data_IF_731673797991
#
_entry.id   IF_731673797991
#
_cell.length_a   1.000
_cell.length_b   1.000
_cell.length_c   1.000
_cell.angle_alpha   90.00
_cell.angle_beta   90.00
_cell.angle_gamma   90.00
#
_symmetry.space_group_name_H-M   'P 1'
#
loop_
_entity.id
_entity.type
_entity.pdbx_description
1 polymer ?
#
# COMPACT_ATOMS: atom_id res chain seq x y z
N UNK A 1 -23.55 -20.09 7.62
CA UNK A 1 -23.00 -20.10 6.25
C UNK A 1 -22.57 -18.48 6.58
N UNK A 2 -23.70 -17.62 7.13
CA UNK A 2 -23.83 -16.08 7.81
C UNK A 2 -22.88 -15.53 8.05
N UNK A 3 -21.97 -16.10 9.10
CA UNK A 3 -20.64 -15.60 9.60
C UNK A 3 -19.62 -15.83 8.97
N UNK A 4 -19.52 -16.92 7.88
CA UNK A 4 -18.25 -16.81 6.99
C UNK A 4 -18.62 -15.83 5.85
N UNK A 5 -19.60 -15.42 5.55
CA UNK A 5 -20.00 -14.19 4.41
C UNK A 5 -19.94 -13.17 5.21
N UNK A 6 -20.55 -13.16 6.37
CA UNK A 6 -20.29 -11.55 6.61
C UNK A 6 -18.43 -11.09 7.33
N UNK A 7 -17.56 -12.29 7.20
CA UNK A 7 -16.34 -12.25 7.41
C UNK A 7 -15.80 -11.40 6.03
N UNK A 8 -16.32 -12.40 5.20
CA UNK A 8 -15.91 -11.94 3.52
C UNK A 8 -16.41 -10.80 3.03
N UNK A 9 -17.75 -10.47 3.34
CA UNK A 9 -17.69 -8.87 2.92
C UNK A 9 -16.84 -8.01 3.84
N UNK A 10 -16.74 -7.96 5.02
CA UNK A 10 -16.04 -7.11 5.97
C UNK A 10 -14.19 -7.17 5.65
N UNK A 11 -13.77 -8.49 5.14
CA UNK A 11 -12.00 -8.62 4.54
C UNK A 11 -12.45 -7.53 3.21
N UNK A 12 -13.51 -7.46 1.87
CA UNK A 12 -13.39 -6.84 1.01
C UNK A 12 -13.33 -5.45 0.87
N UNK A 13 -14.80 -4.63 2.00
CA UNK A 13 -13.87 -3.64 2.47
C UNK A 13 -12.78 -3.07 2.91
N UNK A 14 -12.07 -4.05 3.68
CA UNK A 14 -10.58 -3.81 3.99
C UNK A 14 -9.79 -3.75 3.39
N UNK A 15 -9.83 -5.01 2.03
CA UNK A 15 -8.66 -4.87 1.23
C UNK A 15 -9.37 -3.42 0.26
N UNK A 16 -10.60 -3.11 -0.33
CA UNK A 16 -10.59 -1.66 -0.66
C UNK A 16 -10.55 -0.48 -0.78
N UNK A 17 -10.49 -0.39 1.31
CA UNK A 17 -9.60 0.68 1.53
C UNK A 17 -8.57 0.23 2.00
N UNK A 18 -7.61 -0.59 1.73
CA UNK A 18 -6.03 -0.62 1.39
C UNK A 18 -5.97 -0.01 0.26
N UNK A 19 -6.54 -0.41 -1.31
CA UNK A 19 -6.79 0.05 -2.43
C UNK A 19 -6.50 1.45 -2.54
N UNK A 20 -7.63 1.76 -1.97
CA UNK A 20 -7.65 3.65 -2.04
C UNK A 20 -6.62 3.69 -1.12
N UNK A 21 -5.92 3.64 -0.10
CA UNK A 21 -4.60 3.65 0.32
C UNK A 21 -3.34 4.11 -0.83
N UNK A 22 -3.33 2.92 -1.23
CA UNK A 22 -2.43 2.91 -2.19
C UNK A 22 -2.56 3.85 -3.30
N UNK A 23 -3.84 4.18 -3.71
CA UNK A 23 -3.97 5.01 -4.78
C UNK A 23 -3.74 6.49 -4.54
N UNK A 24 -3.94 6.63 -3.15
CA UNK A 24 -3.76 7.55 -2.26
C UNK A 24 -2.12 8.03 -2.48
N UNK A 25 -1.51 7.47 -2.31
CA UNK A 25 0.06 7.05 -2.56
C UNK A 25 0.56 7.88 -3.26
N UNK A 26 -0.06 6.96 -4.54
CA UNK A 26 0.37 6.72 -6.15
C UNK A 26 0.14 8.21 -6.38
N UNK A 27 -1.36 8.96 -5.75
CA UNK A 27 -1.41 10.06 -6.48
C UNK A 27 0.06 11.11 -5.96
N UNK A 28 0.06 11.27 -4.46
CA UNK A 28 1.00 11.74 -4.05
C UNK A 28 2.66 11.46 -4.57
N UNK A 29 2.93 10.85 -5.32
CA UNK A 29 4.11 10.58 -5.92
C UNK A 29 3.81 11.12 -6.90
N UNK A 30 2.75 10.82 -7.92
CA UNK A 30 2.67 11.61 -9.28
C UNK A 30 2.69 13.42 -9.08
N UNK A 31 2.50 14.11 -7.76
CA UNK A 31 1.86 15.04 -8.09
C UNK A 31 3.40 15.75 -7.06
N UNK A 32 4.17 14.71 -6.91
CA UNK A 32 5.88 15.24 -5.94
C UNK A 32 5.27 15.73 -4.94
N UNK A 33 4.48 15.14 -3.71
CA UNK A 33 3.94 15.70 -2.66
C UNK A 33 4.63 14.92 -2.00
N UNK A 34 6.28 14.84 -1.42
CA UNK A 34 7.36 13.61 -1.01
C UNK A 34 6.98 14.00 0.91
N UNK A 35 6.44 15.50 1.32
CA UNK A 35 6.34 15.74 2.55
C UNK A 35 4.96 14.99 2.93
N UNK A 36 4.17 14.33 2.29
CA UNK A 36 2.80 13.96 2.76
C UNK A 36 2.77 12.07 2.85
N UNK A 37 3.75 11.44 2.10
CA UNK A 37 4.35 10.24 1.93
C UNK A 37 4.10 9.58 3.26
N UNK A 38 5.51 10.06 4.50
CA UNK A 38 5.53 9.56 5.68
C UNK A 38 3.62 9.03 6.56
N UNK A 39 2.71 10.49 5.87
CA UNK A 39 1.41 10.29 6.45
C UNK A 39 0.62 8.91 5.94
N UNK A 40 1.24 9.08 4.28
CA UNK A 40 0.22 7.93 3.71
C UNK A 40 0.66 6.39 3.73
N UNK A 41 2.09 6.38 4.12
CA UNK A 41 2.51 5.39 4.42
C UNK A 41 1.74 4.56 5.58
N UNK A 42 1.67 5.67 6.58
CA UNK A 42 0.70 4.55 7.88
C UNK A 42 -0.20 4.22 7.87
N UNK A 43 -1.22 5.11 7.07
CA UNK A 43 -2.11 4.82 6.46
C UNK A 43 -2.39 3.28 6.07
N UNK A 44 -1.51 3.53 4.95
CA UNK A 44 -1.41 1.97 4.28
C UNK A 44 -1.23 0.99 5.41
N UNK A 45 -0.39 1.24 5.98
CA UNK A 45 0.15 -0.22 7.34
C UNK A 45 -1.02 0.11 8.21
N UNK A 46 -1.41 0.73 8.67
CA UNK A 46 -3.35 0.51 9.38
C UNK A 46 -4.09 -0.22 8.46
N UNK A 47 -4.13 0.54 7.06
CA UNK A 47 -5.31 -0.52 6.32
C UNK A 47 -4.78 -2.24 6.40
N UNK A 48 -3.70 -2.40 5.89
CA UNK A 48 -2.83 -3.37 5.82
C UNK A 48 -3.31 -4.65 6.98
N UNK A 49 -2.81 -3.91 8.45
CA UNK A 49 -3.20 -4.34 9.39
C UNK A 49 -4.59 -4.53 9.46
N UNK A 50 -5.61 -4.31 9.47
CA UNK A 50 -6.51 -4.48 9.49
C UNK A 50 -7.33 -5.69 8.90
N UNK A 51 -6.73 -5.46 7.44
CA UNK A 51 -7.06 -6.55 6.32
C UNK A 51 -6.58 -8.07 6.88
N UNK A 52 -5.24 -7.87 7.60
CA UNK A 52 -4.51 -9.22 8.12
C UNK A 52 -5.26 -9.32 9.58
N UNK A 53 -6.04 -8.60 10.30
CA UNK A 53 -6.64 -9.33 11.65
C UNK A 53 -8.32 -9.89 10.83
N UNK A 54 -8.75 -9.40 9.74
CA UNK A 54 -10.10 -10.15 9.71
C UNK A 54 -9.62 -11.54 8.67
N UNK A 55 -8.32 -11.32 7.86
CA UNK A 55 -8.22 -12.77 7.49
C UNK A 55 -7.23 -13.55 8.19
N UNK A 56 -7.13 -13.47 9.39
CA UNK A 56 -6.74 -14.56 10.68
C UNK A 56 -8.20 -14.76 11.28
N UNK A 57 -8.63 -13.99 11.40
CA UNK A 57 -10.28 -14.30 11.84
C UNK A 57 -11.23 -15.07 10.92
N UNK A 58 -11.23 -14.55 9.70
CA UNK A 58 -11.42 -16.31 8.49
C UNK A 58 -10.68 -17.35 8.57
N UNK A 59 -9.47 -17.75 8.90
CA UNK A 59 -9.02 -18.47 8.76
C UNK A 59 -9.17 -19.19 10.04
N UNK A 60 -9.23 -18.53 11.37
CA UNK A 60 -10.09 -19.82 12.62
C UNK A 60 -11.33 -19.97 12.42
N UNK A 61 -11.99 -18.98 11.46
CA UNK A 61 -13.96 -19.29 11.24
C UNK A 61 -13.68 -20.79 10.63
N UNK A 62 -13.15 -20.69 9.33
CA UNK A 62 -13.18 -21.40 7.82
C UNK A 62 -12.35 -22.99 8.68
N UNK A 63 -11.34 -22.65 9.36
CA UNK A 63 -11.27 -23.84 10.15
C UNK A 63 -11.83 -24.80 11.07
N UNK A 64 -12.57 -23.89 12.03
CA UNK A 64 -13.74 -24.56 12.50
C UNK A 64 -15.25 -25.00 11.86
N UNK A 65 -15.12 -25.40 10.26
CA UNK A 65 -16.18 -25.60 9.51
C UNK A 65 -15.37 -26.70 9.13
N UNK A 66 -14.25 -26.37 8.10
CA UNK A 66 -13.84 -26.94 8.04
C UNK A 66 -11.70 -27.12 6.98
N UNK A 67 -11.06 -27.41 7.61
CA UNK A 67 -10.43 -27.36 8.32
C UNK A 67 -9.45 -27.60 6.55
N UNK A 68 -8.29 -26.04 6.12
CA UNK A 68 -7.94 -26.28 4.89
C UNK A 68 -8.86 -25.76 3.64
N UNK A 69 -10.07 -25.80 3.95
CA UNK A 69 -10.61 -25.65 2.25
C UNK A 69 -11.33 -24.23 2.03
N UNK A 70 -10.40 -23.91 0.40
CA UNK A 70 -10.61 -22.78 -0.38
C UNK A 70 -12.37 -22.34 -0.68
N UNK A 71 -12.18 -20.99 -0.37
CA UNK A 71 -13.45 -20.26 -1.07
C UNK A 71 -14.26 -21.10 -1.98
N UNK A 72 -13.46 -21.61 -3.21
CA UNK A 72 -14.58 -22.63 -3.76
C UNK A 72 -15.10 -23.85 -3.24
N UNK A 73 -14.28 -24.18 -2.41
CA UNK A 73 -14.85 -26.05 -1.78
C UNK A 73 -16.05 -25.33 -0.47
N UNK A 74 -15.56 -24.54 -0.25
CA UNK A 74 -17.00 -23.56 0.61
C UNK A 74 -18.04 -23.56 0.09
N UNK A 75 -17.99 -22.58 -1.29
CA UNK A 75 -19.26 -22.69 -2.11
C UNK A 75 -19.81 -23.86 -2.91
N UNK A 76 -19.28 -24.87 -3.13
CA UNK A 76 -19.16 -26.22 -3.51
C UNK A 76 -20.36 -26.68 -2.48
N UNK A 77 -19.79 -27.23 -1.32
CA UNK A 77 -20.27 -27.52 -0.11
C UNK A 77 -21.61 -27.41 0.29
N UNK A 78 -21.39 -25.52 0.36
CA UNK A 78 -22.87 -25.01 0.77
C UNK A 78 -24.12 -25.41 -0.06
N UNK A 79 -25.38 -24.60 0.74
CA UNK A 79 -26.45 -25.13 0.64
C UNK A 79 -27.35 -23.79 0.31
N UNK A 80 -28.62 -23.84 -0.15
CA UNK A 80 -29.53 -22.73 -0.77
C UNK A 80 -28.57 -21.22 -1.49
N UNK A 81 -28.84 -20.40 -0.84
CA UNK A 81 -28.25 -19.05 -1.68
C UNK A 81 -26.55 -18.97 -1.63
N UNK A 82 -26.24 -19.78 -0.86
CA UNK A 82 -24.76 -19.24 -0.42
C UNK A 82 -23.67 -19.76 -1.67
N UNK A 83 -23.91 -20.60 -2.28
CA UNK A 83 -23.37 -21.07 -3.28
C UNK A 83 -22.69 -19.53 -4.09
N UNK A 84 -23.85 -18.90 -4.79
CA UNK A 84 -23.64 -18.16 -5.85
C UNK A 84 -22.79 -16.67 -4.78
N UNK A 85 -23.52 -16.30 -3.50
CA UNK A 85 -22.72 -15.46 -2.85
C UNK A 85 -21.44 -15.66 -2.54
N UNK A 86 -20.98 -16.72 -2.49
CA UNK A 86 -19.51 -17.25 -1.73
C UNK A 86 -18.64 -16.96 -3.13
N UNK A 87 -19.24 -17.03 -4.45
CA UNK A 87 -18.66 -16.76 -6.19
C UNK A 87 -18.04 -15.31 -6.06
N UNK A 88 -19.70 -14.72 -5.89
CA UNK A 88 -19.83 -13.24 -6.06
C UNK A 88 -18.37 -13.13 -5.21
N UNK A 89 -18.48 -13.18 -3.90
CA UNK A 89 -16.91 -13.02 -2.71
C UNK A 89 -16.12 -13.31 -3.29
N UNK A 90 -15.93 -14.42 -3.40
CA UNK A 90 -14.56 -14.97 -4.60
C UNK A 90 -14.27 -14.02 -5.59
N UNK A 91 -14.90 -13.89 -6.76
CA UNK A 91 -14.50 -12.74 -7.92
C UNK A 91 -14.19 -11.17 -7.52
N UNK A 92 -14.96 -10.92 -6.50
CA UNK A 92 -14.66 -9.70 -5.90
C UNK A 92 -12.99 -9.20 -4.98
N UNK A 93 -12.66 -10.52 -4.01
CA UNK A 93 -11.95 -10.80 -3.40
C UNK A 93 -10.50 -10.66 -4.31
N UNK A 94 -10.54 -11.79 -5.40
CA UNK A 94 -9.46 -11.57 -5.87
C UNK A 94 -8.98 -10.67 -7.36
N UNK A 95 -10.18 -9.70 -7.55
CA UNK A 95 -10.07 -8.66 -8.26
C UNK A 95 -9.37 -8.27 -7.45
N UNK A 96 -9.79 -7.35 -6.17
CA UNK A 96 -8.96 -6.31 -5.30
C UNK A 96 -7.25 -6.69 -4.92
N UNK A 97 -7.16 -8.21 -4.65
CA UNK A 97 -6.07 -8.75 -4.46
C UNK A 97 -4.82 -8.31 -5.64
N UNK A 98 -5.20 -8.37 -7.04
CA UNK A 98 -4.58 -8.25 -8.04
C UNK A 98 -4.75 -6.72 -8.16
N UNK A 99 -6.00 -5.88 -7.88
CA UNK A 99 -5.41 -4.90 -7.77
C UNK A 99 -4.42 -4.10 -7.42
N UNK A 100 -4.42 -4.37 -5.87
CA UNK A 100 -3.53 -4.29 -4.66
C UNK A 100 -2.40 -4.53 -4.86
N UNK A 101 -2.10 -5.50 -5.49
CA UNK A 101 -0.59 -5.98 -5.70
C UNK A 101 0.20 -5.25 -7.19
N UNK A 102 -0.56 -4.96 -8.15
CA UNK A 102 -0.33 -3.94 -9.41
C UNK A 102 -0.06 -2.27 -8.76
N UNK A 103 -1.38 -1.98 -7.74
CA UNK A 103 -0.80 -0.44 -7.63
C UNK A 103 -0.07 -0.65 -6.18
N UNK A 104 0.83 -1.43 -5.60
CA UNK A 104 1.52 -1.42 -4.75
C UNK A 104 2.85 -2.00 -5.74
N UNK A 105 3.44 -2.22 -6.55
CA UNK A 105 4.45 -2.84 -7.17
C UNK A 105 4.54 -0.97 -8.19
N UNK A 106 3.79 -0.49 -8.32
CA UNK A 106 3.61 0.68 -9.23
C UNK A 106 4.45 1.69 -8.34
N UNK A 107 3.77 1.68 -7.19
CA UNK A 107 4.31 2.72 -6.36
C UNK A 107 5.88 2.64 -5.76
N UNK A 108 5.96 1.10 -6.03
CA UNK A 108 7.45 0.76 -5.25
C UNK A 108 8.24 1.12 -6.65
N UNK A 109 8.09 0.96 -7.71
CA UNK A 109 9.05 1.68 -8.90
C UNK A 109 8.73 2.97 -8.93
N UNK A 110 7.50 3.65 -8.93
CA UNK A 110 7.93 5.26 -8.90
C UNK A 110 9.13 5.87 -7.94
N UNK A 111 8.47 5.16 -6.86
CA UNK A 111 9.65 5.53 -5.45
C UNK A 111 11.19 5.53 -5.74
N UNK A 112 11.56 4.07 -6.54
CA UNK A 112 12.49 3.49 -7.07
C UNK A 112 13.19 4.78 -7.37
N UNK A 113 12.52 4.89 -8.70
CA UNK A 113 12.87 6.26 -9.54
C UNK A 113 13.12 7.71 -8.83
N UNK A 114 12.22 8.03 -7.99
CA UNK A 114 12.42 9.11 -6.99
C UNK A 114 13.87 9.03 -6.75
N UNK A 115 14.17 7.70 -6.00
CA UNK A 115 15.59 7.80 -5.44
C UNK A 115 16.89 7.95 -5.95
N UNK A 116 16.64 7.13 -7.20
CA UNK A 116 17.48 7.32 -8.31
C UNK A 116 17.98 8.27 -8.89
N UNK A 117 16.69 9.79 -9.11
CA UNK A 117 16.73 10.74 -9.35
C UNK A 117 17.74 11.88 -8.39
N UNK A 118 16.66 11.58 -7.08
CA UNK A 118 18.05 12.23 -5.99
C UNK A 118 19.11 11.44 -5.87
N UNK A 119 19.91 10.78 -6.38
CA UNK A 119 21.33 10.58 -6.13
C UNK A 119 21.95 11.09 -7.29
N UNK A 120 21.40 11.42 -8.41
CA UNK A 120 21.94 12.19 -9.12
C UNK A 120 21.80 13.36 -9.32
N UNK A 121 21.06 14.13 -8.33
CA UNK A 121 21.21 15.69 -7.93
C UNK A 121 22.65 16.06 -7.78
N UNK A 122 23.57 16.66 -8.01
CA UNK A 122 24.80 17.45 -8.11
C UNK A 122 24.98 18.00 -6.58
N UNK A 123 24.97 17.17 -5.83
CA UNK A 123 25.36 18.65 -4.53
C UNK A 123 25.85 19.88 -5.05
N UNK A 124 25.19 20.86 -4.71
CA UNK A 124 25.62 22.26 -5.15
C UNK A 124 26.96 22.63 -4.48
N UNK A 125 27.68 22.16 -4.68
CA UNK A 125 29.20 22.67 -4.32
C UNK A 125 28.94 24.55 -4.71
N UNK A 126 28.71 24.87 -3.53
CA UNK A 126 28.60 26.54 -3.46
C UNK A 126 29.96 26.81 -3.58
N UNK A 127 30.82 27.28 -4.74
CA UNK A 127 31.67 27.95 -5.03
C UNK A 127 31.59 29.39 -4.57
N UNK A 128 31.23 29.70 -3.79
CA UNK A 128 30.97 31.33 -3.28
C UNK A 128 31.25 32.33 -4.61
N UNK A 129 30.46 32.82 -5.21
CA UNK A 129 30.78 33.40 -6.03
C UNK A 129 30.83 34.91 -4.95
N UNK A 130 31.72 35.93 -5.20
CA UNK A 130 31.67 37.38 -3.96
C UNK A 130 30.67 37.57 -4.08
N UNK A 131 30.45 38.15 -2.84
CA UNK A 131 28.69 38.58 -2.52
C UNK A 131 28.74 40.03 -3.38
N UNK A 132 28.17 40.60 -4.14
CA UNK A 132 27.56 41.62 -4.72
C UNK A 132 26.86 42.63 -3.41
N UNK A 133 27.53 43.66 -3.20
CA UNK A 133 26.53 43.71 -1.67
C UNK A 133 25.24 44.91 -1.99
N UNK A 134 24.11 44.07 -2.37
CA UNK A 134 23.06 44.98 -2.69
C UNK A 134 21.54 43.68 -2.87
N UNK A 135 22.30 42.62 -3.26
CA UNK A 135 20.85 41.67 -3.54
C UNK A 135 20.39 40.93 -1.96
N UNK A 136 19.30 41.52 -1.76
CA UNK A 136 18.40 40.43 -0.87
C UNK A 136 17.37 39.01 -1.49
N UNK A 137 18.94 38.65 -1.03
CA UNK A 137 18.42 36.82 -1.88
C UNK A 137 17.38 36.25 -0.85
N UNK A 138 16.97 35.80 -1.87
CA UNK A 138 16.14 34.58 -1.25
C UNK A 138 16.67 33.27 -1.66
N UNK A 139 18.03 33.13 -0.95
CA UNK A 139 18.46 31.83 -0.93
C UNK A 139 18.13 31.03 -0.47
N UNK A 140 17.35 29.86 0.03
CA UNK A 140 17.10 29.20 1.26
C UNK A 140 18.13 28.30 1.44
N UNK A 141 19.11 28.93 2.96
CA UNK A 141 20.46 28.42 3.07
C UNK A 141 20.61 26.81 2.91
N UNK A 142 21.57 26.44 2.12
CA UNK A 142 22.41 25.65 1.85
C UNK A 142 22.09 24.29 2.41
N UNK A 143 21.72 24.66 4.24
CA UNK A 143 21.36 23.10 5.19
C UNK A 143 20.53 23.04 4.96
N UNK A 144 19.13 23.78 4.72
CA UNK A 144 17.60 22.94 4.49
C UNK A 144 17.56 22.45 3.22
N UNK A 145 18.59 22.55 2.55
CA UNK A 145 17.94 22.17 0.78
C UNK A 145 18.33 20.50 0.98
N UNK A 146 19.54 20.56 1.56
CA UNK A 146 20.18 19.34 2.21
C UNK A 146 19.46 17.99 2.96
N UNK A 147 18.14 19.12 4.52
CA UNK A 147 17.58 18.37 5.24
C UNK A 147 16.33 17.70 3.95
N UNK A 148 15.91 18.74 3.19
CA UNK A 148 14.65 18.76 2.59
C UNK A 148 15.32 17.28 1.55
N UNK A 149 16.50 17.00 0.74
CA UNK A 149 16.54 15.94 0.22
C UNK A 149 16.30 14.52 0.79
N UNK A 150 17.08 14.54 2.20
CA UNK A 150 16.97 13.59 3.34
C UNK A 150 15.76 13.32 3.37
N UNK A 151 15.16 14.47 3.73
CA UNK A 151 13.08 13.69 3.83
C UNK A 151 12.23 13.40 2.96
N UNK A 152 12.76 13.92 1.87
CA UNK A 152 12.60 13.39 0.31
C UNK A 152 12.79 11.97 -0.05
N UNK A 153 14.18 11.69 0.38
CA UNK A 153 14.63 10.08 0.24
C UNK A 153 14.24 9.31 1.24
N UNK A 154 14.26 9.52 2.41
CA UNK A 154 13.59 8.85 3.50
C UNK A 154 12.09 8.36 3.41
N UNK A 155 10.92 9.74 2.81
CA UNK A 155 9.88 9.37 2.40
C UNK A 155 9.59 8.11 1.52
N UNK A 156 10.24 8.19 0.40
CA UNK A 156 10.64 7.12 -0.62
C UNK A 156 10.76 6.19 -0.19
N UNK A 157 12.08 5.91 0.90
CA UNK A 157 12.01 4.44 1.00
C UNK A 157 10.99 3.81 1.82
N UNK A 158 10.64 5.04 2.83
CA UNK A 158 8.82 4.64 3.42
C UNK A 158 8.06 3.85 2.61
N UNK A 159 7.88 4.21 1.65
CA UNK A 159 6.73 3.46 0.06
C UNK A 159 7.65 1.99 0.05
N UNK A 160 9.07 1.95 -0.41
CA UNK A 160 9.62 0.74 -0.56
C UNK A 160 9.25 -0.48 0.83
N UNK A 161 9.55 -0.02 1.63
CA UNK A 161 9.52 -0.60 2.74
C UNK A 161 8.07 -1.14 2.90
N UNK A 162 6.49 -0.29 3.07
CA UNK A 162 5.94 -0.53 2.85
C UNK A 162 5.29 -1.47 1.90
N UNK A 163 5.68 -1.41 0.42
CA UNK A 163 5.14 -2.21 -0.40
C UNK A 163 5.63 -3.76 -0.42
N UNK A 164 6.98 -3.79 0.45
CA UNK A 164 7.48 -5.08 0.41
C UNK A 164 6.74 -5.75 1.71
N UNK A 165 5.78 -5.19 2.52
CA UNK A 165 4.99 -5.78 3.24
C UNK A 165 3.76 -6.39 2.80
N UNK A 166 3.57 -6.03 1.53
CA UNK A 166 1.72 -6.18 1.03
C UNK A 166 1.58 -7.70 0.95
N UNK A 167 2.41 -8.52 1.28
CA UNK A 167 1.95 -10.20 0.56
C UNK A 167 0.57 -10.12 1.81
N UNK A 168 0.41 -11.09 0.79
CA UNK A 168 -1.29 -11.80 1.47
C UNK A 168 -1.34 -13.06 1.43
N UNK A 169 0.03 -14.15 1.67
CA UNK A 169 -0.21 -15.76 1.24
C UNK A 169 -1.39 -16.29 1.58
N UNK A 170 -2.07 -16.07 2.63
CA UNK A 170 -2.80 -17.08 3.45
C UNK A 170 -4.37 -16.30 2.44
N UNK A 171 -4.43 -15.29 2.58
CA UNK A 171 -5.77 -14.98 1.45
C UNK A 171 -5.64 -15.51 0.26
N UNK A 172 -4.66 -15.41 -0.26
CA UNK A 172 -4.20 -15.91 -2.39
C UNK A 172 -4.54 -17.60 -2.04
N UNK A 173 -3.95 -18.05 -0.95
CA UNK A 173 -4.15 -19.82 -0.65
C UNK A 173 -5.67 -20.21 -0.71
N UNK A 174 -6.51 -19.34 0.22
CA UNK A 174 -7.65 -19.66 0.46
C UNK A 174 -8.91 -19.52 -0.68
N UNK A 175 -8.35 -18.55 -1.64
CA UNK A 175 -9.04 -18.05 -3.15
C UNK A 175 -8.61 -18.85 -4.26
N UNK A 176 -7.89 -19.93 -3.91
CA UNK A 176 -7.45 -20.72 -4.67
C UNK A 176 -8.62 -21.76 -5.38
#
# INVERSE_FOLDING_TARGET
MERVGSILEREGDALEHLLFKLIETKLLLTADEARFLPRATREVERARARARELDLLRAATVAQLVAGATLRDLATVATGPWPAILRDHHDVLTRLVDEIDVVAHQNACSARVGLEALACEPVGVGVGAPAEPGGRGTGRPVRNAELDRLARGAALESVLGTAARLRMPDLVDFLR
#
